data_IF_631521269510
#
_entry.id   IF_631521269510
#
_cell.length_a   1.000
_cell.length_b   1.000
_cell.length_c   1.000
_cell.angle_alpha   90.00
_cell.angle_beta   90.00
_cell.angle_gamma   90.00
#
_symmetry.space_group_name_H-M   'P 1'
#
loop_
_entity.id
_entity.type
_entity.pdbx_description
1 polymer ?
#
# COMPACT_ATOMS: atom_id res chain seq x y z
N UNK A 1 18.95 29.70 -13.81
CA UNK A 1 19.31 29.81 -12.93
C UNK A 1 19.89 28.61 -11.90
N UNK A 2 20.82 27.90 -12.07
CA UNK A 2 20.61 27.01 -11.25
C UNK A 2 21.42 27.03 -10.18
N UNK A 3 20.27 26.41 -9.41
CA UNK A 3 20.49 26.31 -7.82
C UNK A 3 21.56 25.78 -7.49
N UNK A 4 22.02 26.17 -6.49
CA UNK A 4 23.69 25.53 -6.09
C UNK A 4 23.59 24.41 -5.31
N UNK A 5 24.25 23.61 -5.78
CA UNK A 5 24.09 22.28 -4.97
C UNK A 5 24.83 22.72 -3.15
N UNK A 6 24.09 22.10 -2.27
CA UNK A 6 23.82 22.07 -0.99
C UNK A 6 24.78 21.17 -0.14
N UNK A 7 26.58 21.60 0.29
CA UNK A 7 27.39 21.15 0.66
C UNK A 7 26.36 20.49 2.09
N UNK A 8 26.97 19.18 2.12
CA UNK A 8 26.61 18.31 3.71
C UNK A 8 26.15 19.17 4.99
N UNK A 9 26.93 19.89 5.28
CA UNK A 9 26.66 20.69 6.22
C UNK A 9 25.45 21.81 6.15
N UNK A 10 24.62 22.12 5.23
CA UNK A 10 24.31 23.54 5.02
C UNK A 10 22.76 22.98 5.33
N UNK A 11 22.99 21.03 5.27
CA UNK A 11 21.00 20.81 5.94
C UNK A 11 20.98 20.27 6.99
N UNK A 12 22.57 20.41 7.98
CA UNK A 12 22.92 19.72 9.21
C UNK A 12 22.33 21.38 9.84
N UNK A 13 22.75 22.60 9.22
CA UNK A 13 22.86 23.87 9.56
C UNK A 13 21.26 24.13 9.63
N UNK A 14 20.58 23.52 8.55
CA UNK A 14 19.16 23.57 8.64
C UNK A 14 18.53 23.00 9.48
N UNK A 15 18.17 22.11 9.79
CA UNK A 15 18.04 21.16 10.56
C UNK A 15 17.79 21.96 12.13
N UNK A 16 19.39 22.10 12.77
CA UNK A 16 19.61 22.86 13.93
C UNK A 16 19.01 24.18 14.22
N UNK A 17 18.88 24.83 12.83
CA UNK A 17 18.04 25.78 12.50
C UNK A 17 16.61 26.02 12.94
N UNK A 18 16.24 24.94 12.86
CA UNK A 18 14.66 24.29 13.26
C UNK A 18 14.60 23.86 14.98
N UNK A 19 16.05 23.94 15.32
CA UNK A 19 15.98 23.34 16.36
C UNK A 19 16.40 21.88 17.03
N UNK A 20 16.63 20.96 15.78
CA UNK A 20 16.72 19.72 15.40
C UNK A 20 18.24 19.06 15.17
N UNK A 21 18.78 18.35 16.11
CA UNK A 21 20.13 18.16 15.73
C UNK A 21 20.03 16.65 15.02
N UNK A 22 21.24 16.57 13.71
CA UNK A 22 20.82 15.30 12.94
C UNK A 22 22.08 14.85 13.72
N UNK A 23 20.90 13.68 14.31
CA UNK A 23 21.88 12.34 14.71
C UNK A 23 21.56 11.00 13.68
N UNK A 24 20.53 11.02 12.81
CA UNK A 24 20.69 9.71 11.77
C UNK A 24 21.86 9.32 10.61
N UNK A 25 22.62 8.06 10.57
CA UNK A 25 23.18 8.64 9.60
C UNK A 25 22.41 8.31 7.87
N UNK A 26 22.80 9.50 7.21
CA UNK A 26 22.22 9.37 5.88
C UNK A 26 22.22 7.78 5.07
N UNK A 27 21.22 6.90 4.89
CA UNK A 27 21.68 5.53 4.57
C UNK A 27 21.34 5.52 3.39
N UNK A 28 20.55 6.77 3.18
CA UNK A 28 19.21 6.04 1.87
C UNK A 28 19.60 7.12 0.80
N UNK A 29 19.60 6.52 -0.41
CA UNK A 29 19.65 7.47 -1.76
C UNK A 29 17.95 7.80 -2.53
N UNK A 30 18.11 8.64 -3.20
CA UNK A 30 16.67 9.12 -3.43
C UNK A 30 15.87 8.02 -4.33
N UNK A 31 16.87 7.21 -4.97
CA UNK A 31 16.01 6.14 -5.21
C UNK A 31 15.61 4.75 -4.76
N UNK A 32 16.13 4.52 -3.74
CA UNK A 32 16.14 3.75 -2.45
C UNK A 32 14.93 3.91 -1.77
N UNK A 33 15.03 5.39 -1.62
CA UNK A 33 14.01 5.78 -0.85
C UNK A 33 12.37 5.98 -1.81
N UNK A 34 12.67 6.81 -3.02
CA UNK A 34 11.34 6.13 -3.88
C UNK A 34 10.88 4.08 -3.70
N UNK A 35 11.98 3.81 -4.23
CA UNK A 35 11.71 1.99 -3.60
C UNK A 35 10.99 1.80 -2.69
N UNK A 36 11.88 2.22 -1.38
CA UNK A 36 11.06 1.97 -0.29
C UNK A 36 10.07 2.26 0.36
N UNK A 37 9.43 3.59 -0.73
CA UNK A 37 8.09 4.46 -0.27
C UNK A 37 7.03 3.40 -1.05
N UNK A 38 7.61 2.75 -2.47
CA UNK A 38 6.92 2.22 -2.95
C UNK A 38 6.31 0.83 -2.71
N UNK A 39 7.04 0.52 -1.98
CA UNK A 39 7.52 -1.13 -1.18
C UNK A 39 6.39 -0.92 0.03
N UNK A 40 6.12 0.17 0.90
CA UNK A 40 5.71 0.60 1.93
C UNK A 40 3.97 0.32 1.53
N UNK A 41 3.55 1.16 0.44
CA UNK A 41 2.70 1.81 0.06
C UNK A 41 2.22 -0.14 -1.31
N UNK A 42 3.04 -0.22 -1.67
CA UNK A 42 2.78 -1.80 -2.20
C UNK A 42 1.15 -2.26 -3.04
N UNK A 43 1.02 -0.89 -3.55
CA UNK A 43 -0.49 -0.58 -3.90
C UNK A 43 -1.34 -2.12 -4.73
N UNK A 44 -0.68 -2.54 -5.92
CA UNK A 44 -1.07 -3.37 -7.01
C UNK A 44 -1.25 -4.39 -6.25
N UNK A 45 -0.74 -5.03 -4.79
CA UNK A 45 -0.72 -5.93 -3.72
C UNK A 45 -2.48 -5.85 -2.83
N UNK A 46 -2.47 -4.52 -2.64
CA UNK A 46 -3.20 -3.89 -1.60
C UNK A 46 -4.48 -3.87 -2.46
N UNK A 47 -4.18 -3.64 -3.39
CA UNK A 47 -5.79 -3.27 -4.48
C UNK A 47 -5.94 -4.49 -4.80
N UNK A 48 -5.42 -5.85 -5.29
CA UNK A 48 -5.75 -7.43 -5.45
C UNK A 48 -6.20 -7.76 -4.47
N UNK A 49 -5.59 -7.53 -3.06
CA UNK A 49 -6.43 -8.78 -1.79
C UNK A 49 -7.33 -7.66 -1.17
N UNK A 50 -7.98 -6.75 -2.18
CA UNK A 50 -9.38 -5.99 -1.51
C UNK A 50 -10.43 -6.08 -2.19
N UNK A 51 -10.23 -6.57 -3.62
CA UNK A 51 -11.09 -7.52 -4.95
C UNK A 51 -12.60 -7.58 -4.07
N UNK A 52 -12.65 -8.04 -3.17
CA UNK A 52 -13.58 -8.58 -2.39
C UNK A 52 -14.57 -7.27 -1.94
N UNK A 53 -14.36 -6.39 -2.14
CA UNK A 53 -14.87 -5.31 -1.26
C UNK A 53 -15.42 -4.47 -2.74
N UNK A 54 -14.39 -4.42 -3.49
CA UNK A 54 -14.95 -3.65 -5.04
C UNK A 54 -15.81 -4.32 -6.22
N UNK A 55 -15.26 -5.20 -6.16
CA UNK A 55 -16.45 -6.06 -7.23
C UNK A 55 -17.79 -6.18 -6.82
N UNK A 56 -18.11 -6.59 -5.79
CA UNK A 56 -19.41 -6.55 -5.30
C UNK A 56 -20.18 -5.34 -5.55
N UNK A 57 -19.20 -4.12 -5.22
CA UNK A 57 -19.48 -2.55 -4.74
C UNK A 57 -19.56 -2.00 -6.39
N UNK A 58 -19.61 -2.29 -7.29
CA UNK A 58 -20.05 -1.37 -8.61
C UNK A 58 -18.60 -2.00 -9.83
N UNK A 59 -18.42 -3.40 -9.62
CA UNK A 59 -17.62 -4.39 -10.51
C UNK A 59 -16.58 -3.91 -10.61
N UNK A 60 -15.88 -4.17 -12.05
CA UNK A 60 -14.99 -3.84 -13.14
C UNK A 60 -14.52 -2.24 -13.21
N UNK A 61 -15.96 -1.15 -13.23
CA UNK A 61 -15.97 0.12 -12.99
C UNK A 61 -15.23 0.72 -11.82
N UNK A 62 -15.99 0.23 -10.79
CA UNK A 62 -15.56 0.82 -9.69
C UNK A 62 -14.01 0.09 -9.14
N UNK A 63 -13.39 -0.97 -9.59
CA UNK A 63 -12.28 -1.31 -9.32
C UNK A 63 -10.87 -0.54 -10.03
N UNK A 64 -11.76 0.08 -11.33
CA UNK A 64 -10.33 0.44 -12.09
C UNK A 64 -10.72 2.20 -11.77
N UNK A 65 -12.07 2.73 -12.38
CA UNK A 65 -12.03 3.98 -12.16
C UNK A 65 -12.13 4.81 -10.46
N UNK A 66 -12.65 4.13 -10.11
CA UNK A 66 -12.07 4.06 -8.22
C UNK A 66 -11.02 4.07 -7.86
N UNK A 67 -9.95 3.38 -8.31
CA UNK A 67 -7.85 3.35 -8.42
C UNK A 67 -8.15 4.79 -8.72
N UNK A 68 -8.50 5.40 -9.98
CA UNK A 68 -8.54 6.52 -10.46
C UNK A 68 -8.51 8.09 -10.33
N UNK A 69 -9.81 7.81 -9.72
CA UNK A 69 -10.59 9.08 -8.60
C UNK A 69 -9.77 9.21 -7.25
N UNK A 70 -9.77 7.81 -6.96
CA UNK A 70 -8.88 7.89 -5.70
C UNK A 70 -7.61 8.55 -5.44
N UNK A 71 -6.69 8.14 -6.79
CA UNK A 71 -5.31 8.31 -7.13
C UNK A 71 -5.51 10.12 -7.35
N UNK A 72 -6.09 10.73 -7.90
CA UNK A 72 -6.89 12.17 -8.02
C UNK A 72 -6.63 12.77 -6.78
N UNK A 73 -7.53 12.07 -5.79
CA UNK A 73 -7.78 12.83 -4.86
C UNK A 73 -6.63 12.39 -3.72
N UNK A 74 -5.65 11.77 -3.76
CA UNK A 74 -4.29 11.39 -3.17
C UNK A 74 -3.37 12.21 -3.56
N UNK A 75 -3.19 12.50 -5.27
CA UNK A 75 -1.82 13.50 -5.73
C UNK A 75 -2.36 14.74 -5.47
N UNK A 76 -3.60 15.17 -4.99
CA UNK A 76 -4.13 16.46 -4.66
C UNK A 76 -3.41 16.44 -2.91
N UNK A 77 -3.75 15.39 -2.08
CA UNK A 77 -3.42 15.39 -0.85
C UNK A 77 -1.83 15.42 -1.00
N UNK A 78 -1.73 14.50 -0.97
CA UNK A 78 0.20 14.46 -1.85
C UNK A 78 1.12 15.68 -1.99
N UNK A 79 0.65 16.80 -3.08
CA UNK A 79 1.06 17.54 -3.41
C UNK A 79 1.01 18.95 -2.01
N UNK A 80 -0.19 18.69 -1.43
CA UNK A 80 -0.31 19.79 -0.07
C UNK A 80 0.26 19.35 0.70
N UNK A 81 0.90 18.06 1.68
CA UNK A 81 2.10 17.82 2.21
C UNK A 81 3.15 18.03 1.79
N UNK A 82 3.50 17.38 0.51
CA UNK A 82 4.70 17.54 -0.35
C UNK A 82 5.24 19.37 0.08
N UNK A 83 4.26 20.05 -0.03
CA UNK A 83 4.88 21.69 -0.11
C UNK A 83 5.25 22.04 1.44
N UNK A 84 4.43 20.94 2.19
CA UNK A 84 4.81 21.36 3.65
C UNK A 84 6.18 20.71 4.05
N UNK A 85 6.32 19.33 3.84
CA UNK A 85 7.24 18.59 3.90
C UNK A 85 8.74 19.41 3.23
N UNK A 86 8.40 19.95 2.23
CA UNK A 86 9.45 21.22 1.46
C UNK A 86 10.28 21.81 2.44
N UNK A 87 9.34 22.71 3.05
CA UNK A 87 9.20 23.36 4.17
C UNK A 87 10.11 23.32 5.39
N UNK A 88 9.23 22.14 6.14
CA UNK A 88 9.84 21.88 7.24
C UNK A 88 10.01 20.00 7.29
N UNK A 89 11.44 20.06 6.47
CA UNK A 89 11.47 18.23 6.72
C UNK A 89 12.33 17.72 7.98
N UNK A 90 11.24 17.48 8.68
CA UNK A 90 11.39 16.97 10.04
C UNK A 90 10.34 15.76 10.21
N UNK A 91 10.77 14.65 10.80
CA UNK A 91 11.04 13.47 11.14
C UNK A 91 9.24 13.28 11.89
N UNK A 92 9.47 14.22 12.60
CA UNK A 92 7.57 14.63 13.13
C UNK A 92 6.32 14.83 12.29
N UNK A 93 6.81 15.13 10.92
CA UNK A 93 5.67 14.85 9.45
C UNK A 93 4.77 16.13 10.26
N UNK A 94 3.15 15.65 10.29
CA UNK A 94 1.64 16.48 10.29
C UNK A 94 1.91 17.06 11.52
N UNK A 95 2.10 16.39 12.65
CA UNK A 95 1.97 16.98 13.62
C UNK A 95 2.75 18.07 14.02
N UNK A 96 3.91 18.00 13.78
CA UNK A 96 5.09 19.02 13.82
C UNK A 96 4.61 20.47 12.86
N UNK A 97 4.03 20.01 11.97
CA UNK A 97 3.79 20.93 10.92
C UNK A 97 2.71 21.92 11.34
N UNK A 98 1.29 21.33 11.91
CA UNK A 98 0.56 21.49 12.35
C UNK A 98 0.76 22.49 13.65
N UNK A 99 1.77 22.39 14.70
CA UNK A 99 2.60 22.97 15.87
C UNK A 99 3.17 24.39 15.08
N UNK A 100 3.51 24.49 13.99
CA UNK A 100 4.15 25.43 13.68
C UNK A 100 3.49 26.46 12.95
N UNK A 101 2.53 26.01 12.08
CA UNK A 101 1.75 27.23 11.56
C UNK A 101 0.25 27.08 12.28
N UNK A 102 -0.30 26.64 13.47
CA UNK A 102 -1.22 26.75 13.75
C UNK A 102 -1.22 27.80 14.70
N UNK A 103 -2.42 28.75 15.07
CA UNK A 103 -2.51 29.86 15.35
C UNK A 103 -2.37 29.67 17.12
N UNK A 104 -1.36 30.36 18.24
CA UNK A 104 -0.30 29.95 19.18
C UNK A 104 -1.60 29.52 19.99
N UNK A 105 -2.63 29.80 20.02
CA UNK A 105 -4.00 29.33 21.45
C UNK A 105 -4.39 28.23 21.27
N UNK A 106 -4.30 27.26 19.48
CA UNK A 106 -5.27 26.06 19.12
C UNK A 106 -3.61 25.31 19.19
N UNK A 107 -2.35 25.52 18.94
CA UNK A 107 -1.45 25.00 18.82
C UNK A 107 -1.80 23.48 19.69
N UNK A 108 -1.63 23.51 21.10
CA UNK A 108 -1.57 22.53 21.70
C UNK A 108 -2.67 20.86 21.18
N UNK A 109 -3.88 21.90 20.88
CA UNK A 109 -5.13 21.14 20.73
C UNK A 109 -5.28 20.55 19.52
N UNK A 110 -4.69 21.20 18.08
CA UNK A 110 -4.63 20.64 16.73
C UNK A 110 -3.49 19.87 16.39
N UNK A 111 -2.52 20.72 17.29
CA UNK A 111 -1.11 19.21 17.16
C UNK A 111 -1.55 17.94 17.93
N UNK A 112 -2.08 18.16 18.94
CA UNK A 112 -2.43 16.45 19.83
C UNK A 112 -3.44 15.74 18.75
N UNK A 113 -4.51 16.41 17.89
CA UNK A 113 -5.86 15.91 17.65
C UNK A 113 -4.81 15.09 15.93
N UNK A 114 -4.57 15.75 15.55
CA UNK A 114 -3.96 15.33 14.39
C UNK A 114 -2.39 14.40 14.81
N UNK A 115 -1.66 14.57 15.76
CA UNK A 115 -0.98 13.45 16.07
C UNK A 115 -1.98 11.98 16.33
N UNK A 116 -2.93 12.19 17.23
CA UNK A 116 -3.51 10.78 17.21
C UNK A 116 -4.75 10.40 16.13
N UNK A 117 -4.37 11.21 15.39
CA UNK A 117 -5.53 10.61 14.36
C UNK A 117 -4.74 10.11 13.45
N UNK A 118 -3.05 10.29 13.26
CA UNK A 118 -2.11 10.17 12.45
C UNK A 118 -1.77 8.18 13.27
N UNK A 119 -1.61 8.41 13.73
CA UNK A 119 -1.35 6.99 15.41
C UNK A 119 -2.45 6.15 14.93
N UNK A 120 -3.37 6.72 15.09
CA UNK A 120 -4.50 5.71 14.74
C UNK A 120 -5.10 4.96 13.77
N UNK A 121 -4.33 5.69 12.29
CA UNK A 121 -4.25 5.23 11.12
C UNK A 121 -3.52 4.68 11.10
N UNK A 122 -2.08 4.77 11.21
CA UNK A 122 -0.72 3.59 11.45
C UNK A 122 -1.33 2.18 12.33
N UNK A 123 -1.68 2.23 12.96
CA UNK A 123 -2.47 1.45 14.03
C UNK A 123 -3.46 0.40 12.83
N UNK A 124 -4.65 1.34 12.86
CA UNK A 124 -5.70 0.44 11.74
C UNK A 124 -4.86 0.03 10.23
N UNK A 125 -3.34 0.55 9.80
CA UNK A 125 -3.00 0.09 8.65
C UNK A 125 -2.54 -1.31 8.95
N UNK A 126 -1.75 -1.51 10.03
CA UNK A 126 -0.98 -2.90 10.58
C UNK A 126 -2.37 -3.80 10.76
N UNK A 127 -3.04 -3.09 11.36
CA UNK A 127 -3.96 -4.28 11.24
C UNK A 127 -4.78 -4.71 10.54
N UNK A 128 -4.63 -3.93 9.05
CA UNK A 128 -4.99 -4.34 7.81
C UNK A 128 -4.33 -5.16 7.19
N UNK A 129 -3.00 -4.97 7.51
CA UNK A 129 -2.06 -5.52 6.70
C UNK A 129 -2.45 -7.35 6.99
N UNK A 130 -2.13 -7.28 8.11
CA UNK A 130 -2.69 -8.57 9.07
C UNK A 130 -3.85 -9.18 8.38
N UNK A 131 -5.02 -8.91 8.77
CA UNK A 131 -6.49 -8.74 7.97
C UNK A 131 -6.24 -9.57 6.43
N UNK A 132 -5.80 -8.71 5.47
CA UNK A 132 -5.65 -9.13 4.07
C UNK A 132 -4.44 -10.47 3.97
N UNK A 133 -3.74 -10.18 4.79
CA UNK A 133 -2.76 -11.06 4.65
C UNK A 133 -3.41 -13.07 5.20
N UNK A 134 -3.93 -12.77 6.62
CA UNK A 134 -4.36 -13.92 6.80
C UNK A 134 -5.19 -14.38 6.14
N UNK A 135 -6.45 -13.50 5.40
CA UNK A 135 -7.15 -13.77 4.08
C UNK A 135 -6.91 -14.83 2.98
N UNK A 136 -5.77 -13.83 2.50
CA UNK A 136 -4.98 -14.86 1.91
C UNK A 136 -4.36 -16.11 2.12
N UNK A 137 -4.05 -16.66 3.29
CA UNK A 137 -3.18 -17.49 3.70
C UNK A 137 -4.68 -18.53 3.67
N UNK A 138 -5.78 -18.00 4.46
CA UNK A 138 -7.02 -19.18 4.96
C UNK A 138 -7.61 -19.47 3.01
N UNK A 139 -7.52 -18.69 2.51
CA UNK A 139 -8.05 -18.81 1.50
C UNK A 139 -7.14 -20.25 0.46
N UNK A 140 -5.78 -19.93 0.43
CA UNK A 140 -4.92 -20.91 -0.21
C UNK A 140 -5.42 -22.68 0.84
N UNK A 141 -5.52 -22.40 2.22
CA UNK A 141 -5.93 -23.90 2.86
C UNK A 141 -7.72 -23.79 2.09
N UNK A 142 -8.41 -23.09 1.75
CA UNK A 142 -9.71 -23.61 1.57
C UNK A 142 -9.94 -24.15 0.06
N UNK A 143 -8.67 -23.81 -0.75
CA UNK A 143 -8.40 -23.85 -1.80
C UNK A 143 -7.84 -25.54 -2.42
N UNK A 144 -7.11 -25.78 -1.03
CA UNK A 144 -5.93 -26.62 -1.42
C UNK A 144 -6.90 -28.25 -0.95
N UNK A 145 -7.74 -27.57 0.42
CA UNK A 145 -8.29 -28.91 0.97
C UNK A 145 -10.18 -28.81 0.49
N UNK A 146 -10.16 -29.34 -0.11
CA UNK A 146 -11.80 -29.39 -0.27
C UNK A 146 -13.19 -29.72 0.75
N UNK A 147 -12.55 -30.50 1.76
CA UNK A 147 -13.24 -30.84 3.32
C UNK A 147 -12.69 -29.68 4.26
N UNK A 148 -12.20 -28.53 3.88
CA UNK A 148 -11.93 -27.49 4.87
C UNK A 148 -12.51 -26.13 4.94
N UNK A 149 -13.77 -26.46 6.15
CA UNK A 149 -14.49 -25.25 6.36
C UNK A 149 -13.98 -24.10 7.24
N UNK A 150 -13.65 -22.65 6.56
CA UNK A 150 -12.77 -21.40 6.75
C UNK A 150 -13.85 -21.24 7.73
N UNK A 151 -13.10 -21.45 9.06
CA UNK A 151 -14.07 -20.87 10.35
C UNK A 151 -13.03 -19.21 11.03
N UNK A 152 -14.18 -18.14 11.51
CA UNK A 152 -13.65 -17.46 11.93
C UNK A 152 -12.56 -17.35 12.79
N UNK A 153 -12.27 -18.09 14.03
CA UNK A 153 -11.43 -18.18 15.04
C UNK A 153 -10.00 -18.86 13.73
N UNK A 154 -10.24 -19.42 12.65
CA UNK A 154 -8.81 -19.95 12.17
C UNK A 154 -8.32 -18.72 11.54
N UNK A 155 -8.74 -18.04 10.82
CA UNK A 155 -8.46 -16.42 10.25
C UNK A 155 -7.66 -15.80 11.72
N UNK A 156 -8.41 -15.81 13.19
CA UNK A 156 -8.07 -14.75 13.56
C UNK A 156 -6.57 -15.54 14.31
N UNK A 157 -6.66 -16.70 14.50
CA UNK A 157 -5.42 -17.40 14.58
C UNK A 157 -4.34 -16.83 13.58
N UNK A 158 -4.53 -16.95 12.57
CA UNK A 158 -3.43 -16.52 11.13
C UNK A 158 -2.89 -16.01 11.49
N UNK A 159 -3.56 -14.34 11.17
CA UNK A 159 -3.85 -12.73 12.06
C UNK A 159 -2.99 -12.74 13.19
N UNK A 160 -3.46 -13.03 13.83
CA UNK A 160 -2.07 -13.24 15.45
C UNK A 160 -0.92 -13.66 15.24
N UNK A 161 -0.70 -14.75 14.33
CA UNK A 161 0.35 -15.29 14.01
C UNK A 161 1.60 -14.10 13.38
N UNK A 162 0.59 -13.93 11.86
CA UNK A 162 1.03 -13.21 10.80
C UNK A 162 0.98 -11.68 11.82
N UNK A 163 0.43 -11.21 12.63
CA UNK A 163 0.84 -9.97 12.94
C UNK A 163 2.18 -10.04 14.21
N UNK A 164 2.40 -11.68 14.67
CA UNK A 164 3.48 -11.67 15.76
C UNK A 164 4.96 -12.03 15.23
N UNK A 165 4.47 -12.51 13.68
CA UNK A 165 5.48 -12.38 13.19
C UNK A 165 6.55 -11.17 12.65
N UNK A 166 5.26 -10.46 12.18
CA UNK A 166 5.80 -8.68 11.68
C UNK A 166 6.28 -7.84 12.79
N UNK A 167 6.27 -8.08 14.17
CA UNK A 167 6.49 -7.90 15.70
C UNK A 167 7.73 -8.05 16.06
N UNK A 168 7.99 -9.54 15.64
CA UNK A 168 9.23 -10.04 16.29
C UNK A 168 10.46 -9.51 15.50
N UNK A 169 10.07 -9.47 14.30
CA UNK A 169 10.99 -9.06 13.31
C UNK A 169 11.49 -7.27 13.56
N UNK A 170 10.37 -6.99 13.78
CA UNK A 170 10.90 -4.98 14.62
C UNK A 170 11.15 -5.25 15.88
N UNK A 171 10.91 -6.15 16.99
CA UNK A 171 11.71 -6.03 18.38
C UNK A 171 12.77 -7.05 18.17
N UNK A 172 13.23 -7.24 17.71
CA UNK A 172 14.32 -8.24 17.80
C UNK A 172 15.42 -8.36 16.73
N UNK A 173 14.98 -8.34 15.28
CA UNK A 173 15.74 -8.21 14.07
C UNK A 173 15.65 -6.70 13.58
N UNK A 174 15.89 -5.51 14.19
CA UNK A 174 15.87 -4.53 13.79
C UNK A 174 17.46 -3.92 12.94
N UNK A 175 18.07 -4.58 13.02
CA UNK A 175 19.67 -4.96 12.29
C UNK A 175 19.43 -5.31 10.45
N UNK A 176 18.49 -6.12 10.45
CA UNK A 176 17.87 -6.88 9.33
C UNK A 176 17.17 -5.76 8.93
N UNK A 177 16.35 -5.39 9.04
CA UNK A 177 14.97 -3.83 8.23
C UNK A 177 15.57 -3.78 7.30
N UNK A 178 16.97 -3.16 6.75
CA UNK A 178 17.61 -2.57 5.82
C UNK A 178 17.47 -3.46 4.50
N UNK A 179 17.95 -5.06 4.25
CA UNK A 179 18.20 -6.00 4.01
C UNK A 179 16.41 -6.66 3.33
N UNK A 180 15.32 -6.29 4.63
CA UNK A 180 13.88 -6.44 4.28
C UNK A 180 13.46 -6.00 3.32
N UNK A 181 13.78 -4.04 3.71
CA UNK A 181 13.35 -3.32 2.57
C UNK A 181 13.28 -3.43 1.51
N UNK A 182 15.14 -3.68 0.88
CA UNK A 182 15.47 -4.14 -0.28
C UNK A 182 15.00 -5.10 -1.07
N UNK A 183 14.47 -6.34 0.10
CA UNK A 183 14.72 -7.80 -0.46
C UNK A 183 12.77 -7.11 -0.94
N UNK A 184 11.94 -6.56 -0.13
CA UNK A 184 10.87 -6.11 -0.40
C UNK A 184 10.47 -5.54 -1.58
N UNK A 185 11.13 -4.54 -2.20
CA UNK A 185 11.49 -3.51 -3.07
C UNK A 185 11.26 -4.55 -4.72
N UNK A 186 12.63 -5.61 -4.62
CA UNK A 186 12.92 -6.39 -5.70
C UNK A 186 11.51 -7.63 -5.86
N UNK A 187 10.99 -8.06 -4.41
CA UNK A 187 9.77 -9.27 -4.54
C UNK A 187 8.70 -8.57 -4.92
N UNK A 188 8.57 -6.89 -4.52
CA UNK A 188 6.97 -6.36 -5.45
C UNK A 188 7.37 -6.38 -6.95
N UNK A 189 8.54 -5.66 -7.29
CA UNK A 189 8.91 -5.94 -8.81
C UNK A 189 8.15 -7.17 -9.72
N UNK A 190 8.91 -7.83 -9.03
CA UNK A 190 9.17 -9.38 -9.66
C UNK A 190 7.86 -9.98 -9.41
N UNK A 191 7.05 -9.80 -8.64
CA UNK A 191 5.28 -10.15 -8.27
C UNK A 191 4.42 -9.77 -9.41
N UNK A 192 4.38 -8.08 -8.98
CA UNK A 192 4.13 -7.71 -10.11
C UNK A 192 4.22 -7.98 -11.36
N UNK A 193 5.31 -8.10 -12.27
CA UNK A 193 5.94 -8.73 -13.44
C UNK A 193 5.34 -9.70 -13.65
N UNK A 194 5.24 -10.57 -12.88
CA UNK A 194 5.65 -12.46 -13.47
C UNK A 194 3.82 -13.14 -13.27
N UNK A 195 3.34 -12.63 -12.20
CA UNK A 195 1.83 -12.24 -12.18
C UNK A 195 1.03 -11.73 -13.37
N UNK A 196 1.62 -10.30 -13.71
CA UNK A 196 1.12 -9.87 -14.91
C UNK A 196 1.52 -10.69 -15.97
N UNK A 197 2.08 -11.05 -16.27
CA UNK A 197 2.63 -11.91 -17.39
C UNK A 197 1.90 -13.40 -17.48
N UNK A 198 2.20 -14.14 -16.51
CA UNK A 198 2.10 -15.50 -16.45
C UNK A 198 -0.14 -15.55 -16.37
N UNK A 199 -0.60 -14.19 -15.67
CA UNK A 199 -1.84 -14.36 -15.90
C UNK A 199 -2.33 -14.40 -17.42
N UNK A 200 -1.65 -13.19 -17.90
CA UNK A 200 -2.11 -13.03 -19.17
C UNK A 200 -1.96 -14.40 -20.57
N UNK A 201 -0.52 -15.07 -20.16
CA UNK A 201 0.23 -16.07 -20.81
C UNK A 201 -0.61 -17.32 -20.53
N UNK A 202 -1.21 -17.34 -19.72
CA UNK A 202 -1.94 -18.70 -19.38
C UNK A 202 -3.28 -18.88 -19.66
N UNK A 203 -4.13 -17.50 -19.59
CA UNK A 203 -5.83 -16.92 -20.12
C UNK A 203 -5.80 -17.16 -21.84
N UNK A 204 -5.06 -17.31 -22.21
CA UNK A 204 -4.61 -16.47 -23.94
C UNK A 204 -5.38 -17.85 -24.13
N UNK A 205 -6.45 -18.11 -25.40
CA UNK A 205 -6.61 -16.49 -26.09
C UNK A 205 -7.74 -16.28 -25.30
N UNK A 206 -8.58 -16.57 -24.46
CA UNK A 206 -9.68 -15.96 -24.04
C UNK A 206 -9.73 -14.65 -22.72
N UNK A 207 -9.73 -13.66 -23.43
CA UNK A 207 -10.10 -12.20 -22.56
C UNK A 207 -11.43 -11.91 -22.35
N UNK A 208 -11.58 -11.26 -21.25
CA UNK A 208 -12.70 -10.39 -21.51
C UNK A 208 -12.82 -9.51 -22.53
N UNK A 209 -13.83 -8.44 -23.06
CA UNK A 209 -13.89 -7.30 -23.66
C UNK A 209 -13.43 -6.12 -22.85
N UNK A 210 -12.77 -5.16 -23.71
CA UNK A 210 -12.54 -3.81 -23.15
C UNK A 210 -13.53 -2.91 -22.60
N UNK A 211 -15.16 -3.70 -23.13
CA UNK A 211 -16.59 -2.86 -22.41
C UNK A 211 -16.88 -3.72 -20.99
N UNK A 212 -16.67 -4.79 -20.78
CA UNK A 212 -16.58 -5.40 -19.69
C UNK A 212 -15.89 -4.92 -18.65
N UNK A 213 -14.21 -4.62 -19.01
CA UNK A 213 -12.87 -3.78 -18.24
C UNK A 213 -13.71 -2.40 -17.55
N UNK A 214 -13.88 -1.82 -18.62
CA UNK A 214 -13.94 -0.52 -18.39
C UNK A 214 -15.26 -0.55 -17.73
N UNK A 215 -16.49 -0.51 -18.39
CA UNK A 215 -17.69 0.03 -18.58
C UNK A 215 -18.74 -0.77 -17.96
N UNK A 216 -18.44 -2.31 -17.50
CA UNK A 216 -19.47 -3.30 -16.96
C UNK A 216 -19.64 -2.57 -15.24
N UNK A 217 -20.79 -2.41 -14.43
CA UNK A 217 -21.26 -2.20 -13.51
C UNK A 217 -21.93 -3.41 -12.83
N UNK A 218 -21.62 -3.79 -11.66
CA UNK A 218 -21.97 -4.72 -10.93
C UNK A 218 -22.10 -4.33 -9.28
N UNK A 219 -23.23 -4.76 -9.39
CA UNK A 219 -23.78 -4.33 -7.60
C UNK A 219 -25.08 -5.48 -6.91
N UNK A 220 -23.90 -5.81 -6.11
CA UNK A 220 -24.31 -6.77 -5.04
C UNK A 220 -24.67 -6.21 -3.86
N UNK A 221 -24.35 -5.15 -3.86
CA UNK A 221 -24.53 -4.39 -2.05
C UNK A 221 -25.99 -4.36 -1.60
N UNK A 222 -26.57 -4.50 -2.11
CA UNK A 222 -28.18 -4.44 -1.57
C UNK A 222 -28.48 -2.88 -1.95
N UNK A 223 -27.73 -1.74 -1.71
CA UNK A 223 -27.41 -0.17 -1.68
C UNK A 223 -27.65 0.22 -3.27
N UNK A 224 -28.37 1.55 -3.30
CA UNK A 224 -28.46 2.12 -4.68
C UNK A 224 -26.98 2.26 -5.42
N UNK A 225 -27.47 2.27 -6.63
CA UNK A 225 -25.98 2.15 -7.77
C UNK A 225 -24.57 3.68 -7.17
N UNK A 226 -24.97 4.75 -6.77
CA UNK A 226 -24.20 5.43 -6.36
C UNK A 226 -23.29 5.31 -4.83
N UNK A 227 -24.26 4.74 -4.03
CA UNK A 227 -23.58 4.35 -2.81
C UNK A 227 -22.85 2.88 -3.22
N UNK A 228 -22.88 1.79 -4.02
CA UNK A 228 -22.20 0.87 -4.24
C UNK A 228 -20.99 1.11 -4.59
N UNK A 229 -21.25 2.09 -6.00
CA UNK A 229 -20.07 2.76 -6.55
C UNK A 229 -18.74 3.55 -5.10
N UNK A 230 -19.49 3.84 -4.26
CA UNK A 230 -18.92 4.84 -3.26
C UNK A 230 -18.26 3.26 -2.20
N UNK A 231 -19.04 2.70 -1.97
CA UNK A 231 -18.13 1.47 -1.82
C UNK A 231 -17.06 0.81 -1.95
N UNK A 232 -17.05 0.70 -3.59
CA UNK A 232 -16.02 0.18 -3.96
C UNK A 232 -14.79 1.01 -3.80
N UNK A 233 -15.01 2.55 -4.20
CA UNK A 233 -13.81 4.00 -3.54
C UNK A 233 -12.89 3.38 -2.51
N UNK A 234 -13.45 2.74 -1.28
CA UNK A 234 -12.33 2.62 -0.58
C UNK A 234 -11.30 1.63 -0.74
N UNK A 235 -11.41 0.56 -1.75
CA UNK A 235 -10.02 -0.21 -2.39
C UNK A 235 -8.83 0.83 -2.56
N UNK A 236 -9.79 1.50 -3.38
CA UNK A 236 -8.70 2.43 -4.33
C UNK A 236 -7.90 3.84 -3.04
N UNK A 237 -8.98 3.90 -2.10
CA UNK A 237 -8.36 4.65 -0.92
C UNK A 237 -7.54 4.02 -0.14
N UNK A 238 -7.74 2.73 0.22
CA UNK A 238 -6.98 1.90 0.86
C UNK A 238 -5.51 1.63 0.28
N UNK A 239 -5.27 1.70 -0.84
CA UNK A 239 -4.62 1.03 -1.55
C UNK A 239 -3.08 2.38 -1.93
N UNK A 240 -3.87 3.49 -1.67
CA UNK A 240 -3.28 4.65 -2.16
C UNK A 240 -2.71 5.44 -0.57
N UNK A 241 -3.18 4.71 0.20
CA UNK A 241 -2.53 5.38 1.86
C UNK A 241 -0.89 5.40 1.88
N UNK A 242 -0.83 6.03 3.14
CA UNK A 242 0.84 5.62 4.12
C UNK A 242 1.49 6.34 2.86
N UNK A 243 1.36 7.25 1.88
CA UNK A 243 2.49 8.04 1.17
C UNK A 243 3.38 9.30 2.43
N UNK A 244 2.85 9.67 3.45
CA UNK A 244 3.01 10.57 4.69
C UNK A 244 4.02 9.76 5.02
N UNK A 245 4.70 8.11 4.86
CA UNK A 245 5.71 7.66 5.31
C UNK A 245 7.20 8.07 5.06
N UNK A 246 7.14 8.78 3.84
CA UNK A 246 8.23 9.44 3.55
C UNK A 246 8.56 11.08 4.17
N UNK A 247 7.66 11.32 5.16
CA UNK A 247 7.85 12.77 5.99
C UNK A 247 8.78 11.27 6.93
N UNK A 248 8.41 10.17 7.77
CA UNK A 248 8.67 9.80 8.89
C UNK A 248 10.40 9.50 9.17
N UNK A 249 10.39 9.41 7.37
CA UNK A 249 11.95 8.63 7.28
C UNK A 249 12.65 10.08 6.70
N UNK A 250 12.34 11.17 6.88
CA UNK A 250 12.75 12.22 6.08
C UNK A 250 14.54 12.72 5.92
N UNK A 251 14.67 12.46 7.54
CA UNK A 251 16.40 12.69 7.92
C UNK A 251 17.03 11.84 7.44
N UNK A 252 16.55 10.41 7.06
CA UNK A 252 17.68 9.47 6.48
C UNK A 252 18.09 9.80 4.66
N UNK A 253 17.84 10.73 4.30
CA UNK A 253 18.00 11.26 2.54
C UNK A 253 18.73 12.35 2.95
N UNK A 254 19.73 12.57 1.75
CA UNK A 254 19.98 13.72 1.58
C UNK A 254 19.30 15.04 0.78
N UNK A 255 19.77 15.82 0.91
CA UNK A 255 18.40 17.33 0.38
C UNK A 255 17.04 16.78 0.72
N UNK A 256 16.97 16.68 1.98
CA UNK A 256 15.49 16.16 2.29
C UNK A 256 13.85 17.03 1.85
N UNK A 257 14.26 18.61 2.14
CA UNK A 257 13.62 19.77 1.54
C UNK A 257 13.02 19.72 -0.20
N UNK A 258 13.81 19.36 -1.07
CA UNK A 258 13.84 19.08 -2.41
C UNK A 258 13.30 17.14 -2.39
N UNK A 259 13.87 16.50 -2.10
CA UNK A 259 13.40 14.84 -2.76
C UNK A 259 12.64 14.32 -1.72
N UNK A 260 12.29 14.26 -0.59
CA UNK A 260 10.98 13.85 0.52
C UNK A 260 9.81 14.33 -0.82
N UNK A 261 9.70 15.72 -0.95
CA UNK A 261 8.17 15.90 -1.71
C UNK A 261 7.84 15.13 -3.01
N UNK A 262 9.49 15.06 -3.70
CA UNK A 262 9.31 14.35 -5.21
C UNK A 262 8.99 13.09 -4.85
N UNK A 263 9.50 12.22 -3.85
CA UNK A 263 9.12 10.84 -3.68
C UNK A 263 8.24 11.00 -3.51
N UNK A 264 7.63 11.50 -2.45
CA UNK A 264 5.83 11.47 -1.41
C UNK A 264 4.65 11.55 -2.78
N UNK A 265 5.21 12.34 -3.76
CA UNK A 265 4.32 12.76 -5.15
C UNK A 265 4.56 11.32 -6.11
N UNK A 266 5.96 11.13 -6.45
CA UNK A 266 6.15 9.86 -7.01
C UNK A 266 5.74 8.73 -6.78
N UNK A 267 5.87 8.52 -5.37
CA UNK A 267 5.29 7.01 -4.98
C UNK A 267 3.90 7.06 -5.30
N UNK A 268 3.23 8.07 -5.22
CA UNK A 268 1.60 8.16 -5.36
C UNK A 268 1.10 7.70 -6.74
N UNK A 269 2.09 8.31 -7.34
CA UNK A 269 1.33 8.64 -8.98
C UNK A 269 2.11 7.01 -10.09
N UNK A 270 3.38 6.41 -9.15
CA UNK A 270 3.52 5.41 -9.91
C UNK A 270 2.52 3.92 -8.97
N UNK A 271 2.06 4.27 -7.97
CA UNK A 271 1.00 3.16 -7.34
C UNK A 271 -0.05 3.17 -8.01
N UNK A 272 -0.52 4.44 -8.77
CA UNK A 272 -1.62 4.55 -9.24
C UNK A 272 -1.19 3.79 -10.71
N UNK A 273 -0.01 3.97 -11.53
CA UNK A 273 0.15 3.47 -12.37
C UNK A 273 0.42 2.07 -12.21
N UNK A 274 0.60 1.23 -11.52
CA UNK A 274 1.17 0.21 -11.20
C UNK A 274 -0.75 -0.60 -10.81
N UNK A 275 -1.02 -0.27 -10.23
CA UNK A 275 -1.91 -0.62 -10.16
C UNK A 275 -3.31 -0.70 -10.62
N UNK A 276 -3.47 0.67 -11.87
CA UNK A 276 -4.40 0.43 -12.85
C UNK A 276 -3.75 -0.84 -13.88
N UNK A 277 -2.61 -0.99 -14.03
CA UNK A 277 -1.98 -1.57 -14.97
C UNK A 277 -2.48 -3.18 -14.34
N UNK A 278 -2.08 -3.83 -13.17
CA UNK A 278 -2.15 -4.86 -12.22
C UNK A 278 -3.96 -5.23 -12.59
N UNK A 279 -4.95 -3.97 -12.15
CA UNK A 279 -6.18 -4.38 -12.03
C UNK A 279 -6.94 -5.15 -13.45
N UNK A 280 -6.27 -4.04 -14.40
CA UNK A 280 -6.44 -4.26 -15.55
C UNK A 280 -6.41 -5.69 -16.33
N UNK A 281 -5.04 -6.16 -15.66
CA UNK A 281 -4.66 -7.52 -16.02
C UNK A 281 -5.62 -8.77 -15.17
N UNK A 282 -5.81 -8.47 -14.52
CA UNK A 282 -6.62 -9.68 -13.20
C UNK A 282 -8.24 -9.37 -13.82
N UNK A 283 -8.61 -8.01 -14.49
CA UNK A 283 -10.28 -7.91 -15.06
C UNK A 283 -10.24 -8.47 -16.52
N UNK A 284 -9.62 -8.44 -17.02
CA UNK A 284 -9.21 -8.79 -18.49
C UNK A 284 -9.23 -10.59 -18.37
N UNK A 285 -8.32 -10.93 -17.43
CA UNK A 285 -8.35 -12.45 -17.23
C UNK A 285 -9.41 -13.24 -16.54
N UNK A 286 -10.27 -11.98 -15.92
CA UNK A 286 -11.18 -12.63 -15.29
C UNK A 286 -12.53 -13.76 -15.42
N UNK A 287 -12.76 -14.91 -15.49
CA UNK A 287 -13.65 -15.56 -16.44
C UNK A 287 -15.17 -15.53 -16.03
N UNK A 288 -15.33 -15.65 -14.62
CA UNK A 288 -16.72 -15.67 -13.90
C UNK A 288 -16.63 -14.51 -12.83
N UNK A 289 -17.42 -13.65 -12.81
CA UNK A 289 -17.48 -12.68 -11.83
C UNK A 289 -18.46 -13.32 -10.34
N UNK A 290 -19.42 -14.08 -10.45
CA UNK A 290 -20.36 -14.50 -9.77
C UNK A 290 -19.10 -15.64 -8.78
N UNK A 291 -18.79 -16.25 -9.19
CA UNK A 291 -17.45 -17.64 -8.97
C UNK A 291 -16.41 -16.78 -8.31
N UNK A 292 -16.15 -15.78 -8.59
CA UNK A 292 -15.14 -15.17 -8.12
C UNK A 292 -14.85 -14.49 -6.84
N UNK A 293 -16.62 -13.75 -7.11
CA UNK A 293 -16.91 -13.19 -5.75
C UNK A 293 -17.62 -14.26 -5.00
N UNK A 294 -17.97 -15.14 -4.87
CA UNK A 294 -18.60 -16.39 -3.68
C UNK A 294 -17.11 -17.52 -3.58
N UNK A 295 -16.05 -17.45 -3.99
CA UNK A 295 -15.22 -18.09 -3.80
C UNK A 295 -14.47 -18.42 -2.28
N UNK A 296 -14.71 -19.57 -1.61
CA UNK A 296 -13.98 -19.65 -0.71
C UNK A 296 -12.77 -19.51 -0.47
N UNK A 297 -11.92 -19.24 -1.57
CA UNK A 297 -10.37 -18.74 -1.76
C UNK A 297 -9.80 -17.52 -1.79
N UNK A 298 -11.11 -16.47 -1.99
CA UNK A 298 -11.05 -15.19 -2.24
C UNK A 298 -10.84 -15.27 -4.00
N UNK A 299 -10.87 -13.74 -4.02
CA UNK A 299 -11.17 -13.25 -5.23
C UNK A 299 -9.74 -13.02 -6.75
N UNK A 300 -8.65 -12.91 -5.69
CA UNK A 300 -7.77 -13.13 -6.33
C UNK A 300 -7.07 -14.32 -7.04
N UNK A 301 -6.89 -15.92 -6.11
CA UNK A 301 -6.69 -17.09 -5.99
C UNK A 301 -7.71 -17.70 -7.25
N UNK A 302 -8.88 -17.13 -6.84
CA UNK A 302 -9.76 -17.67 -8.11
C UNK A 302 -9.30 -17.27 -9.77
N UNK A 303 -9.53 -15.80 -9.57
CA UNK A 303 -8.91 -15.38 -10.83
C UNK A 303 -7.88 -15.93 -11.49
N UNK A 304 -6.41 -16.18 -10.57
CA UNK A 304 -5.37 -16.94 -10.97
C UNK A 304 -5.58 -18.69 -11.28
N UNK A 305 -6.37 -19.28 -10.60
CA UNK A 305 -7.05 -20.61 -10.87
C UNK A 305 -7.58 -20.47 -11.80
N UNK A 306 -8.65 -19.49 -12.57
CA UNK A 306 -9.45 -19.72 -13.88
C UNK A 306 -8.03 -19.14 -15.41
N UNK A 307 -7.43 -18.83 -14.22
CA UNK A 307 -5.86 -17.99 -15.68
C UNK A 307 -5.11 -19.37 -16.02
N UNK A 308 -5.04 -20.37 -15.14
CA UNK A 308 -3.77 -21.13 -14.88
C UNK A 308 -4.03 -22.53 -15.09
N UNK A 309 -5.36 -22.88 -14.92
CA UNK A 309 -6.13 -24.09 -14.89
C UNK A 309 -5.18 -25.13 -13.59
N UNK A 310 -4.51 -24.52 -12.92
CA UNK A 310 -3.53 -25.43 -11.83
C UNK A 310 -3.42 -25.00 -10.71
N UNK A 311 -4.00 -25.86 -9.72
CA UNK A 311 -3.81 -25.33 -8.42
C UNK A 311 -2.56 -25.08 -7.37
N UNK A 312 -1.12 -25.33 -8.00
CA UNK A 312 -0.08 -25.52 -7.38
C UNK A 312 0.46 -24.24 -8.09
N UNK A 313 0.47 -23.99 -9.66
CA UNK A 313 0.93 -22.41 -10.05
C UNK A 313 0.17 -21.65 -9.46
N UNK A 314 -1.23 -21.38 -9.26
CA UNK A 314 -2.39 -20.24 -8.79
C UNK A 314 -1.80 -19.98 -7.33
N UNK A 315 -1.79 -21.04 -6.73
CA UNK A 315 -0.69 -20.58 -5.18
C UNK A 315 0.28 -19.91 -5.55
N UNK A 316 1.55 -20.66 -6.20
CA UNK A 316 2.82 -20.16 -6.35
C UNK A 316 3.14 -18.40 -6.84
N UNK A 317 1.78 -18.31 -7.37
CA UNK A 317 1.64 -16.69 -7.89
C UNK A 317 0.98 -15.99 -6.69
N UNK A 318 -0.07 -16.56 -5.73
CA UNK A 318 -0.42 -16.02 -4.52
C UNK A 318 0.50 -15.54 -4.10
N UNK A 319 1.73 -16.14 -3.53
CA UNK A 319 2.91 -16.08 -2.30
C UNK A 319 3.51 -14.65 -2.80
N UNK A 320 3.16 -14.70 -3.77
CA UNK A 320 4.02 -12.69 -4.07
C UNK A 320 3.25 -11.85 -3.18
N UNK A 321 1.71 -11.80 -3.47
CA UNK A 321 1.03 -10.46 -2.71
C UNK A 321 1.37 -10.83 -1.00
N UNK A 322 1.13 -12.22 -1.02
CA UNK A 322 1.39 -12.86 0.62
C UNK A 322 2.35 -12.27 1.20
N UNK A 323 3.70 -12.48 0.58
CA UNK A 323 4.97 -12.10 1.14
C UNK A 323 4.97 -10.51 0.77
N UNK A 324 4.71 -10.10 -0.36
CA UNK A 324 4.43 -8.52 0.04
C UNK A 324 3.72 -7.69 1.24
N UNK A 325 2.46 -8.24 1.10
CA UNK A 325 1.55 -8.22 2.40
C UNK A 325 2.40 -8.14 3.57
N UNK A 326 3.21 -9.18 4.25
CA UNK A 326 4.01 -9.07 5.20
C UNK A 326 5.04 -8.36 5.41
N UNK A 327 5.97 -7.97 4.45
CA UNK A 327 6.96 -6.98 3.94
C UNK A 327 6.24 -5.65 4.40
N UNK A 328 5.27 -5.39 3.76
CA UNK A 328 4.32 -3.98 4.31
C UNK A 328 3.95 -4.17 5.87
N UNK A 329 3.36 -4.72 6.07
CA UNK A 329 2.92 -5.03 7.92
C UNK A 329 3.88 -4.92 8.45
N UNK A 330 5.91 -5.58 8.54
CA UNK A 330 7.21 -5.11 8.89
C UNK A 330 7.10 -3.69 8.52
N UNK A 331 7.20 -3.10 7.68
CA UNK A 331 7.58 -1.84 7.50
C UNK A 331 6.25 -1.00 8.12
N UNK A 332 5.54 -0.86 8.31
CA UNK A 332 4.45 0.01 8.52
C UNK A 332 4.49 -0.40 10.48
N UNK A 333 4.71 -1.21 10.55
CA UNK A 333 5.54 -1.49 12.17
C UNK A 333 6.73 -1.10 12.72
N UNK A 334 7.35 -0.91 11.83
CA UNK A 334 8.82 -0.33 12.07
C UNK A 334 8.80 0.88 12.89
N UNK A 335 9.38 1.29 13.64
CA UNK A 335 9.28 2.70 14.66
C UNK A 335 9.83 3.12 13.88
N UNK A 336 9.97 5.05 13.55
CA UNK A 336 10.71 5.90 13.30
C UNK A 336 12.36 5.67 14.41
N UNK A 337 13.43 5.69 13.93
CA UNK A 337 14.40 5.00 14.80
C UNK A 337 14.68 6.33 15.52
N UNK A 338 14.15 6.56 16.86
CA UNK A 338 14.81 7.25 18.06
C UNK A 338 15.91 7.68 17.63
N UNK A 339 16.60 8.91 17.67
CA UNK A 339 17.60 9.27 17.82
C UNK A 339 17.73 9.56 19.47
#
# INVERSE_FOLDING_TARGET
MARPRSIPGDDAAYLAAMGHSQELKRNFSTLSMLGLAFAILNSWTALSASLSLALPSGGPTSVIWGLITAGICNLCLAASLAEFLSAYPTAGGQYHWVAVIAWEAWVPILSWTTGWISVSGWIALTATGGLLGSQLITGIIAFMNPGYDAQRWHQLLIYVAYTLVAFIVNAFATRLLPLVTKAAFIWSICGFTLMSITALACASPEYQSGEFVYRAFINETGWPDGIAWLLGLLQGALALTAFDAVAHMIEEIPQPSVKGPKIMIGCVAISVLTGFVFLSVLLFVLRDVEAVISSPAGPILQILYDATANRAGSVCLLMFPVICLLFATISILTPPRAA
#
